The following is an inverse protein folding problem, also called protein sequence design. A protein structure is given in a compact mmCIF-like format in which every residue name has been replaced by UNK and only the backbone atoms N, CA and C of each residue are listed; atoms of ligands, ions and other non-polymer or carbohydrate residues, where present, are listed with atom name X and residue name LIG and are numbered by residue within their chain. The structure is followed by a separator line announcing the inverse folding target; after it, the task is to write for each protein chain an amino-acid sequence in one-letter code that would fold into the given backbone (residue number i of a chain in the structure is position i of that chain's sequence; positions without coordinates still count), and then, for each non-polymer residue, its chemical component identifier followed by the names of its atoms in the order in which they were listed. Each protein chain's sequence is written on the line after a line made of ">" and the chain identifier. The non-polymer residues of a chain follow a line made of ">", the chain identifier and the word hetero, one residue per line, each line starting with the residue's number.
data_IF_110572798869
#
_entry.id   IF_110572798869
#
_cell.length_a   1.000
_cell.length_b   1.000
_cell.length_c   1.000
_cell.angle_alpha   90.00
_cell.angle_beta   90.00
_cell.angle_gamma   90.00
#
_symmetry.space_group_name_H-M   'P 1'
#
loop_
_entity.id
_entity.type
_entity.pdbx_description
1 polymer ?
#
# COMPACT_ATOMS: atom_id res chain seq x y z
N UNK A 1 3.95 24.66 -8.64
CA UNK A 1 3.56 24.43 -7.79
C UNK A 1 4.43 23.76 -6.59
N UNK A 2 4.48 24.32 -5.54
CA UNK A 2 4.87 24.53 -4.00
C UNK A 2 5.35 22.60 -4.30
N UNK A 3 5.95 21.74 -3.96
CA UNK A 3 6.06 20.06 -3.50
C UNK A 3 6.26 20.23 -1.98
N UNK A 4 4.90 19.43 -1.46
CA UNK A 4 5.05 19.22 -0.10
C UNK A 4 6.06 18.52 0.31
N UNK A 5 7.49 18.98 0.87
CA UNK A 5 8.14 18.14 1.64
C UNK A 5 7.86 17.19 2.76
N UNK A 6 6.78 17.28 3.09
CA UNK A 6 6.33 16.29 4.61
C UNK A 6 6.02 15.34 3.49
N UNK A 7 5.18 15.42 2.66
CA UNK A 7 3.93 14.11 2.09
C UNK A 7 5.62 13.76 0.95
N UNK A 8 6.80 13.98 0.49
CA UNK A 8 7.93 13.26 0.09
C UNK A 8 8.98 12.52 1.32
N UNK A 9 8.97 13.36 2.55
CA UNK A 9 9.42 12.18 3.42
C UNK A 9 8.50 11.17 3.68
N UNK A 10 7.27 11.12 3.52
CA UNK A 10 6.34 10.62 3.68
C UNK A 10 6.56 8.93 2.71
N UNK A 11 6.71 9.27 1.41
CA UNK A 11 7.04 8.33 0.36
C UNK A 11 8.40 7.47 0.42
N UNK A 12 8.94 8.45 1.00
CA UNK A 12 10.65 7.40 1.74
C UNK A 12 10.55 6.81 2.75
N UNK A 13 9.30 6.75 3.46
CA UNK A 13 9.66 5.71 4.80
C UNK A 13 9.54 4.46 4.76
N UNK A 14 9.91 3.40 5.64
CA UNK A 14 9.41 2.22 5.88
C UNK A 14 8.46 1.99 6.90
N UNK A 15 7.94 3.40 6.77
CA UNK A 15 6.48 3.04 7.70
C UNK A 15 5.68 3.18 6.83
N UNK A 16 4.53 2.62 7.20
CA UNK A 16 3.44 2.77 6.28
C UNK A 16 2.31 3.58 7.08
N UNK A 17 1.77 4.58 6.13
CA UNK A 17 0.70 5.90 6.49
C UNK A 17 -0.50 4.54 7.40
N UNK A 18 -1.63 4.70 8.02
CA UNK A 18 -2.45 4.21 8.72
C UNK A 18 -3.26 4.50 7.34
N UNK A 19 -4.72 3.58 7.28
CA UNK A 19 -5.92 3.97 6.21
C UNK A 19 -6.94 3.18 7.14
N UNK A 20 -8.47 3.86 6.74
CA UNK A 20 -9.61 3.69 7.49
C UNK A 20 -9.68 1.90 6.69
N UNK A 21 -10.18 0.92 7.34
CA UNK A 21 -10.76 0.10 7.01
C UNK A 21 -12.01 -0.01 5.73
N UNK A 22 -11.94 -1.08 4.64
CA UNK A 22 -12.49 -0.58 3.39
C UNK A 22 -13.73 -0.84 3.66
N UNK A 23 -14.70 -0.51 3.27
CA UNK A 23 -16.42 -0.82 3.40
C UNK A 23 -16.65 -1.93 2.82
N UNK A 24 -16.18 -2.75 2.44
CA UNK A 24 -16.29 -4.14 1.84
C UNK A 24 -15.92 -5.43 2.75
N UNK A 25 -15.23 -4.87 3.79
CA UNK A 25 -14.23 -5.68 4.60
C UNK A 25 -13.33 -6.75 4.24
N UNK A 26 -12.70 -6.02 2.66
CA UNK A 26 -11.71 -6.97 2.26
C UNK A 26 -10.44 -6.62 2.27
N UNK A 27 -9.25 -7.15 2.16
CA UNK A 27 -8.02 -6.52 1.54
C UNK A 27 -7.67 -7.41 0.47
N UNK A 28 -7.09 -6.61 -0.59
CA UNK A 28 -6.16 -7.76 -1.46
C UNK A 28 -4.85 -7.34 -1.66
N UNK A 29 -4.25 -8.52 -1.08
CA UNK A 29 -2.60 -8.71 -1.37
C UNK A 29 -2.06 -9.01 -2.39
N UNK A 30 -1.55 -8.19 -3.29
CA UNK A 30 -0.77 -8.73 -4.42
C UNK A 30 1.02 -8.84 -3.96
N UNK A 31 1.47 -10.22 -4.01
CA UNK A 31 2.96 -10.03 -3.89
C UNK A 31 3.57 -10.38 -5.77
N UNK A 32 4.66 -9.49 -5.75
CA UNK A 32 5.41 -9.95 -6.91
C UNK A 32 6.94 -10.07 -6.70
N UNK A 33 7.78 -11.57 -7.04
CA UNK A 33 8.80 -11.58 -7.16
C UNK A 33 9.88 -10.76 -8.28
N UNK A 34 11.06 -10.99 -8.19
CA UNK A 34 12.10 -10.67 -8.82
C UNK A 34 11.98 -11.12 -10.19
N UNK A 35 11.12 -12.29 -10.52
CA UNK A 35 11.02 -12.53 -11.61
C UNK A 35 9.66 -12.02 -12.58
N UNK A 36 9.49 -11.28 -12.48
CA UNK A 36 8.10 -11.23 -12.43
C UNK A 36 6.51 -11.57 -12.41
N UNK A 37 6.54 -12.78 -11.81
CA UNK A 37 4.98 -13.92 -11.38
C UNK A 37 4.57 -12.41 -10.17
N UNK A 38 3.14 -13.09 -10.71
CA UNK A 38 2.59 -11.79 -9.24
C UNK A 38 1.68 -12.83 -9.04
N UNK A 39 1.51 -13.00 -7.66
CA UNK A 39 0.18 -13.92 -6.54
C UNK A 39 -0.90 -12.40 -6.15
N UNK A 40 -2.02 -12.79 -6.50
CA UNK A 40 -3.15 -11.58 -5.33
C UNK A 40 -3.99 -12.68 -4.78
N UNK A 41 -4.08 -12.58 -3.46
CA UNK A 41 -4.96 -12.84 -2.71
C UNK A 41 -6.32 -12.08 -2.11
N UNK A 42 -7.31 -12.05 -1.62
CA UNK A 42 -8.46 -11.51 -1.04
C UNK A 42 -8.54 -11.73 0.25
N UNK A 43 -8.38 -10.91 1.44
CA UNK A 43 -8.60 -11.47 2.88
C UNK A 43 -9.68 -10.38 3.52
N UNK A 44 -10.66 -10.86 4.39
CA UNK A 44 -11.43 -10.19 5.20
C UNK A 44 -11.07 -9.59 6.37
N UNK A 45 -11.49 -8.39 6.51
CA UNK A 45 -10.72 -7.57 7.24
C UNK A 45 -11.15 -7.70 9.24
#
# INVERSE_FOLDING_TARGET
>A
AEIDEAAWSELYSTVSRPFDPPETGKIAVKVINHYGDEVLKVFEV
#
